data_IF_479139058476
#
_entry.id   IF_479139058476
#
_cell.length_a   1.000
_cell.length_b   1.000
_cell.length_c   1.000
_cell.angle_alpha   90.00
_cell.angle_beta   90.00
_cell.angle_gamma   90.00
#
_symmetry.space_group_name_H-M   'P 1'
#
loop_
_entity.id
_entity.type
_entity.pdbx_description
1 polymer ?
#
# COMPACT_ATOMS: atom_id res chain seq x y z
N UNK A 1 -25.59 18.98 7.43
CA UNK A 1 -24.59 19.01 6.70
C UNK A 1 -23.53 18.07 7.42
N UNK A 2 -23.47 16.86 7.51
CA UNK A 2 -22.93 16.36 9.08
C UNK A 2 -21.76 15.87 8.07
N UNK A 3 -20.28 16.48 8.48
CA UNK A 3 -19.06 16.14 8.12
C UNK A 3 -19.64 14.61 8.51
N UNK A 4 -19.28 13.91 7.78
CA UNK A 4 -18.63 12.49 7.70
C UNK A 4 -17.76 12.11 8.40
N UNK A 5 -16.89 12.12 9.29
CA UNK A 5 -15.51 11.98 9.33
C UNK A 5 -14.99 10.90 9.39
N UNK A 6 -14.44 10.60 7.97
CA UNK A 6 -14.22 9.19 7.49
C UNK A 6 -13.07 8.91 8.21
N UNK A 7 -12.62 7.53 8.50
CA UNK A 7 -11.38 7.11 8.88
C UNK A 7 -10.18 6.82 7.63
N UNK A 8 -8.84 7.75 8.12
CA UNK A 8 -7.34 7.68 6.91
C UNK A 8 -6.79 7.17 7.66
N UNK A 9 -6.69 6.19 7.40
CA UNK A 9 -5.09 4.69 7.40
C UNK A 9 -3.71 5.42 6.90
N UNK A 10 -3.54 6.32 8.01
CA UNK A 10 -1.57 6.34 7.54
C UNK A 10 -0.58 5.72 6.88
N UNK A 11 -0.03 5.45 6.12
CA UNK A 11 1.13 4.78 5.61
C UNK A 11 2.18 5.47 5.30
N UNK A 12 3.25 4.97 5.38
CA UNK A 12 4.72 5.19 4.89
C UNK A 12 5.05 4.24 4.01
N UNK A 13 5.74 4.91 2.68
CA UNK A 13 6.24 3.80 1.69
C UNK A 13 8.12 3.90 1.70
N UNK A 14 8.10 2.64 1.86
CA UNK A 14 9.29 2.49 2.16
C UNK A 14 10.34 2.04 0.63
N UNK A 15 11.34 2.65 0.28
CA UNK A 15 12.22 1.85 -0.97
C UNK A 15 12.79 0.98 -0.66
N UNK A 16 12.45 -0.34 -1.33
CA UNK A 16 13.63 -1.61 -1.20
C UNK A 16 14.05 -2.34 -2.36
N UNK A 17 14.68 -3.47 -2.74
CA UNK A 17 15.39 -3.93 -3.97
C UNK A 17 14.12 -4.33 -4.43
N UNK A 18 13.01 -4.63 -3.97
CA UNK A 18 12.02 -5.19 -5.25
C UNK A 18 10.89 -3.69 -5.02
N UNK A 19 10.64 -2.88 -4.59
CA UNK A 19 9.80 -2.06 -4.84
C UNK A 19 9.01 -1.12 -3.59
N UNK A 20 8.51 -0.93 -3.29
CA UNK A 20 7.63 -0.48 -1.79
C UNK A 20 7.38 -1.49 -0.76
N UNK A 21 8.52 -1.17 0.56
CA UNK A 21 6.92 -1.41 1.62
C UNK A 21 6.42 -0.38 1.89
N UNK A 22 5.33 -0.98 2.27
CA UNK A 22 3.96 0.01 2.51
C UNK A 22 2.98 -0.63 3.88
N UNK A 23 4.29 0.57 4.96
CA UNK A 23 4.02 0.50 6.52
C UNK A 23 2.53 1.09 6.83
N UNK A 24 1.54 0.47 7.55
CA UNK A 24 -0.06 1.18 7.63
C UNK A 24 0.43 1.59 9.05
N UNK A 25 0.01 2.59 9.72
CA UNK A 25 0.21 2.99 11.13
C UNK A 25 -1.33 2.00 11.83
N UNK A 26 -0.40 0.82 12.91
CA UNK A 26 -1.16 0.39 13.79
C UNK A 26 -1.55 -0.89 13.25
N UNK A 27 -1.56 -1.09 12.50
CA UNK A 27 -1.81 -2.29 11.09
C UNK A 27 -1.15 -3.27 10.87
N UNK A 28 -0.35 -3.16 9.85
CA UNK A 28 0.94 -3.98 9.70
C UNK A 28 1.33 -2.97 8.48
N UNK A 29 1.97 -4.21 7.54
CA UNK A 29 3.27 -4.30 6.47
C UNK A 29 2.43 -5.42 4.99
N UNK A 30 2.22 -3.99 4.07
CA UNK A 30 2.02 -4.48 2.70
C UNK A 30 3.04 -4.37 1.23
N UNK A 31 3.18 -4.78 0.16
CA UNK A 31 4.05 -4.21 -0.52
C UNK A 31 3.55 -3.82 -1.42
N UNK A 32 3.89 -3.39 -2.49
CA UNK A 32 3.75 -2.96 -3.95
C UNK A 32 5.28 -2.80 -4.67
N UNK A 33 5.05 -3.04 -6.01
CA UNK A 33 6.37 -2.74 -7.05
C UNK A 33 6.48 -1.09 -7.63
N UNK A 34 5.47 -0.68 -7.42
CA UNK A 34 5.40 1.07 -7.67
C UNK A 34 4.28 1.60 -6.45
N UNK A 35 4.26 3.13 -6.69
CA UNK A 35 3.84 3.72 -5.78
C UNK A 35 2.35 4.30 -6.38
N UNK A 36 2.43 4.03 -7.80
CA UNK A 36 1.14 3.80 -8.36
C UNK A 36 0.05 2.87 -8.02
N UNK A 37 0.52 1.67 -7.77
CA UNK A 37 -0.02 0.31 -7.48
C UNK A 37 -0.41 0.51 -5.50
N UNK A 38 0.37 1.67 -5.13
CA UNK A 38 0.12 1.31 -3.45
C UNK A 38 -1.14 1.78 -2.54
N UNK A 39 -1.95 2.39 -3.27
CA UNK A 39 -3.04 2.61 -2.50
C UNK A 39 -4.10 1.18 -2.36
N UNK A 40 -4.18 0.80 -3.86
CA UNK A 40 -5.01 -0.37 -4.28
C UNK A 40 -4.38 -1.08 -2.78
N UNK A 41 -3.26 -1.82 -3.06
CA UNK A 41 -2.45 -2.80 -2.60
C UNK A 41 -2.63 -2.34 -0.64
N UNK A 42 -2.58 -0.95 -0.42
CA UNK A 42 -3.40 -0.53 1.25
C UNK A 42 -4.69 -1.07 1.36
N UNK A 43 -5.67 -0.79 0.61
CA UNK A 43 -7.36 -1.17 0.84
C UNK A 43 -7.51 -2.10 0.35
N UNK A 44 -6.69 -3.40 -0.10
CA UNK A 44 -6.93 -4.46 -0.30
C UNK A 44 -6.42 -5.25 0.75
N UNK A 45 -5.60 -4.48 1.40
CA UNK A 45 -4.98 -5.56 3.00
C UNK A 45 -5.83 -4.88 3.74
N UNK A 46 -6.40 -3.47 3.84
CA UNK A 46 -6.96 -3.18 4.90
C UNK A 46 -8.88 -3.81 4.90
N UNK A 47 -9.45 -4.03 3.65
CA UNK A 47 -10.33 -4.87 2.95
C UNK A 47 -10.76 -6.18 4.03
N UNK A 48 -9.36 -6.76 3.45
CA UNK A 48 -9.31 -8.32 3.83
C UNK A 48 -9.26 -8.06 5.33
N UNK A 49 -8.04 -7.75 5.88
CA UNK A 49 -8.01 -7.67 7.13
C UNK A 49 -8.85 -7.41 8.20
N UNK A 50 -9.53 -6.12 8.29
CA UNK A 50 -10.64 -5.69 9.04
C UNK A 50 -12.07 -6.18 8.54
N UNK A 51 -12.16 -6.64 7.13
CA UNK A 51 -13.89 -7.12 7.13
C UNK A 51 -14.51 -5.87 6.54
N UNK A 52 -13.85 -5.17 6.36
CA UNK A 52 -14.53 -3.75 5.64
C UNK A 52 -14.82 -3.19 4.26
N UNK A 53 -15.62 -2.51 3.86
CA UNK A 53 -15.77 -1.80 2.44
C UNK A 53 -14.13 -1.01 2.01
N UNK A 54 -13.95 -1.62 0.73
CA UNK A 54 -12.61 -0.68 0.22
C UNK A 54 -12.83 1.04 -0.01
N UNK A 55 -13.95 1.20 -0.12
CA UNK A 55 -14.80 2.54 -0.06
C UNK A 55 -15.38 2.91 1.25
N UNK A 56 -14.87 2.50 2.13
CA UNK A 56 -15.40 2.64 3.65
C UNK A 56 -14.46 3.70 4.33
N UNK A 57 -13.62 3.92 4.04
CA UNK A 57 -12.09 4.67 4.68
C UNK A 57 -10.79 5.01 3.34
N UNK A 58 -10.24 6.32 4.05
CA UNK A 58 -9.43 6.65 3.18
C UNK A 58 -7.65 6.40 3.35
N UNK A 59 -7.17 6.09 2.58
CA UNK A 59 -5.52 6.45 2.71
C UNK A 59 -4.63 7.02 2.38
N UNK A 60 -3.58 7.42 3.13
CA UNK A 60 -3.00 8.52 3.20
C UNK A 60 -1.18 8.03 2.91
N UNK A 61 -0.69 7.73 1.50
CA UNK A 61 0.62 7.57 1.51
C UNK A 61 1.71 8.48 1.61
N UNK A 62 2.46 8.54 2.44
CA UNK A 62 3.96 9.51 2.63
C UNK A 62 4.89 8.65 2.03
N UNK A 63 5.87 8.57 1.12
CA UNK A 63 6.89 8.20 0.73
C UNK A 63 8.08 8.59 1.44
N UNK A 64 8.76 7.61 1.92
CA UNK A 64 9.89 8.22 2.79
C UNK A 64 11.03 8.07 1.94
N UNK A 65 11.19 9.58 1.09
CA UNK A 65 12.46 9.66 0.36
C UNK A 65 13.45 9.74 1.19
N UNK A 66 14.73 9.08 1.67
CA UNK A 66 15.34 8.93 1.82
C UNK A 66 16.60 9.64 1.41
N UNK A 67 17.73 10.61 2.17
CA UNK A 67 18.69 11.49 1.73
C UNK A 67 19.87 10.44 1.73
N UNK A 68 19.19 9.26 0.81
CA UNK A 68 20.93 8.04 0.51
C UNK A 68 19.67 6.63 -0.34
N UNK A 69 18.52 7.19 -0.68
CA UNK A 69 18.21 6.76 -2.09
C UNK A 69 19.12 6.97 -3.09
N UNK A 70 20.19 5.84 -3.24
CA UNK A 70 21.32 6.58 -4.31
C UNK A 70 20.34 5.78 -5.94
N UNK A 71 20.22 7.27 -6.54
CA UNK A 71 19.39 6.73 -7.88
C UNK A 71 17.92 6.74 -8.46
N UNK A 72 17.39 7.28 -7.82
CA UNK A 72 16.35 7.16 -9.10
C UNK A 72 15.27 8.76 -7.79
N UNK A 73 15.31 10.31 -8.15
CA UNK A 73 14.40 11.19 -7.88
C UNK A 73 13.00 11.19 -7.94
N UNK A 74 12.03 10.18 -7.77
CA UNK A 74 10.90 10.17 -8.19
C UNK A 74 9.94 11.31 -7.75
N UNK A 75 9.93 11.91 -8.98
CA UNK A 75 8.95 12.96 -9.64
C UNK A 75 7.45 12.74 -9.33
N UNK A 76 7.10 12.81 -8.05
CA UNK A 76 5.66 12.28 -8.02
C UNK A 76 4.66 13.77 -8.28
N UNK A 77 4.49 13.44 -9.65
CA UNK A 77 3.18 14.61 -10.04
C UNK A 77 1.92 13.39 -9.80
N UNK A 78 1.36 14.26 -8.57
CA UNK A 78 -0.10 13.92 -8.75
C UNK A 78 -0.37 14.41 -10.16
N UNK A 79 -1.37 13.20 -10.66
CA UNK A 79 -2.20 13.76 -12.05
C UNK A 79 -3.55 12.45 -11.99
N UNK A 80 -4.73 12.65 -11.95
CA UNK A 80 -5.61 11.93 -12.46
C UNK A 80 -6.20 10.59 -12.15
N UNK A 81 -7.57 10.91 -11.95
CA UNK A 81 -7.95 9.46 -11.58
C UNK A 81 -8.21 8.59 -12.71
N UNK A 82 -8.51 7.47 -12.98
CA UNK A 82 -9.11 6.63 -13.87
C UNK A 82 -9.40 5.35 -12.92
N UNK A 83 -10.27 4.42 -12.82
CA UNK A 83 -10.50 3.37 -12.45
C UNK A 83 -10.70 2.36 -13.52
N UNK A 84 -9.46 1.09 -14.13
CA UNK A 84 -9.13 0.01 -15.37
C UNK A 84 -8.24 -0.98 -14.75
N UNK A 85 -9.10 -2.23 -13.95
CA UNK A 85 -8.96 -3.50 -14.54
C UNK A 85 -7.38 -4.02 -14.01
N UNK A 86 -8.09 -5.22 -12.38
CA UNK A 86 -7.58 -5.94 -12.14
C UNK A 86 -6.89 -6.96 -12.96
N UNK A 87 -6.13 -7.52 -12.07
CA UNK A 87 -5.09 -9.06 -12.03
C UNK A 87 -4.84 -9.19 -11.18
N UNK A 88 -5.49 -10.46 -10.24
CA UNK A 88 -5.18 -11.02 -9.52
C UNK A 88 -3.77 -11.52 -9.70
N UNK A 89 -2.91 -12.18 -8.53
CA UNK A 89 -2.45 -13.09 -8.20
C UNK A 89 -2.17 -13.33 -6.84
N UNK A 90 -2.49 -14.57 -6.50
CA UNK A 90 -2.63 -15.02 -5.06
C UNK A 90 -1.56 -14.92 -3.91
N UNK A 91 -1.62 -14.05 -2.73
CA UNK A 91 -0.94 -14.43 -1.77
C UNK A 91 -1.01 -16.66 -1.62
N UNK A 92 0.09 -16.96 -1.73
CA UNK A 92 0.80 -18.36 -0.71
C UNK A 92 1.58 -18.17 -0.45
N UNK A 93 1.67 -17.46 0.69
CA UNK A 93 2.84 -18.09 2.16
C UNK A 93 2.38 -19.50 2.33
N UNK A 94 2.97 -20.57 1.69
CA UNK A 94 3.31 -21.70 1.96
C UNK A 94 4.68 -21.68 2.77
N UNK A 95 4.46 -21.98 3.89
CA UNK A 95 5.36 -22.40 5.05
C UNK A 95 5.99 -23.36 5.04
N UNK A 96 7.22 -22.93 5.07
CA UNK A 96 8.21 -24.50 5.58
C UNK A 96 7.87 -25.64 6.31
N UNK A 97 8.62 -26.84 6.14
CA UNK A 97 9.42 -27.43 7.23
C UNK A 97 10.85 -27.73 6.86
N UNK A 98 11.20 -27.53 8.26
CA UNK A 98 12.57 -28.52 7.60
C UNK A 98 12.56 -30.16 7.59
N UNK A 99 12.79 -30.70 6.91
CA UNK A 99 14.21 -32.13 7.40
C UNK A 99 14.95 -32.59 6.49
N UNK A 100 15.96 -32.52 7.27
CA UNK A 100 17.07 -33.42 6.73
C UNK A 100 18.50 -32.95 5.89
#
# INVERSE_FOLDING_TARGET
MDEVTRTTYETVAKRWKHGWELHIDGIGVTQSRTLLDAETMVRDYLAMLLDISEDSFDVRITPEIGIGAEGEVLELRHADQEPGAARKRAVEQRRGPASR
#
